data_IF_253041998734
#
_entry.id   IF_253041998734
#
_cell.length_a   1.000
_cell.length_b   1.000
_cell.length_c   1.000
_cell.angle_alpha   90.00
_cell.angle_beta   90.00
_cell.angle_gamma   90.00
#
_symmetry.space_group_name_H-M   'P 1'
#
loop_
_entity.id
_entity.type
_entity.pdbx_description
1 polymer ?
#
# COMPACT_ATOMS: atom_id res chain seq x y z
N UNK A 1 -54.97 -35.48 5.21
CA UNK A 1 -53.99 -34.78 6.57
C UNK A 1 -54.11 -33.33 6.46
N UNK A 2 -55.31 -33.06 7.95
CA UNK A 2 -55.94 -31.55 8.41
C UNK A 2 -54.83 -30.90 9.13
N UNK A 3 -53.89 -29.94 8.27
CA UNK A 3 -53.41 -28.99 9.54
C UNK A 3 -54.19 -28.19 10.34
N UNK A 4 -53.53 -28.15 11.55
CA UNK A 4 -54.20 -27.46 12.69
C UNK A 4 -53.96 -25.84 13.11
N UNK A 5 -54.93 -25.30 12.70
CA UNK A 5 -54.54 -23.47 13.02
C UNK A 5 -54.12 -23.06 14.02
N UNK A 6 -52.86 -22.35 14.67
CA UNK A 6 -52.21 -21.84 15.60
C UNK A 6 -53.33 -20.60 16.28
N UNK A 7 -53.78 -20.60 17.66
CA UNK A 7 -54.94 -19.70 17.61
C UNK A 7 -54.26 -18.21 17.76
N UNK A 8 -55.14 -17.23 18.10
CA UNK A 8 -54.99 -15.85 18.28
C UNK A 8 -53.87 -15.76 19.29
N UNK A 9 -52.83 -14.79 19.12
CA UNK A 9 -51.96 -14.28 19.95
C UNK A 9 -52.20 -13.40 20.97
N UNK A 10 -51.70 -13.88 22.39
CA UNK A 10 -51.98 -13.51 23.34
C UNK A 10 -52.07 -11.81 23.66
N UNK A 11 -53.22 -10.97 24.48
CA UNK A 11 -53.29 -9.65 24.22
C UNK A 11 -52.50 -8.67 25.03
N UNK A 12 -51.82 -9.28 26.01
CA UNK A 12 -50.61 -8.97 27.00
C UNK A 12 -49.47 -8.71 26.20
N UNK A 13 -49.15 -9.06 24.82
CA UNK A 13 -47.76 -8.50 24.17
C UNK A 13 -47.96 -7.47 23.63
N UNK A 14 -49.10 -6.65 23.13
CA UNK A 14 -49.32 -5.57 23.09
C UNK A 14 -49.27 -4.18 23.55
N UNK A 15 -48.72 -4.54 25.22
CA UNK A 15 -48.57 -3.48 26.17
C UNK A 15 -47.81 -2.61 25.73
N UNK A 16 -48.16 -0.82 24.59
CA UNK A 16 -47.03 0.03 24.54
C UNK A 16 -47.21 0.58 25.94
N UNK A 17 -45.59 0.21 26.51
CA UNK A 17 -45.31 1.08 27.32
C UNK A 17 -44.92 2.61 27.37
N UNK A 18 -45.98 3.63 27.61
CA UNK A 18 -46.10 4.76 27.83
C UNK A 18 -44.59 5.34 28.48
N UNK A 19 -43.52 5.48 28.19
CA UNK A 19 -42.52 6.06 28.36
C UNK A 19 -42.22 8.08 28.08
N UNK A 20 -43.33 8.42 27.77
CA UNK A 20 -43.56 10.12 27.98
C UNK A 20 -43.16 10.92 29.46
N UNK A 21 -43.72 10.55 30.35
CA UNK A 21 -43.22 11.20 31.18
C UNK A 21 -41.99 10.92 32.16
N UNK A 22 -41.42 9.23 31.61
CA UNK A 22 -39.83 9.35 32.12
C UNK A 22 -39.07 10.32 31.10
N UNK A 23 -39.51 10.23 29.41
CA UNK A 23 -38.16 11.47 28.35
C UNK A 23 -38.82 12.79 29.33
N UNK A 24 -39.92 13.10 29.61
CA UNK A 24 -40.04 14.41 29.79
C UNK A 24 -39.67 14.94 31.66
N UNK A 25 -39.12 14.07 32.50
CA UNK A 25 -38.14 14.07 33.49
C UNK A 25 -36.59 14.50 33.04
N UNK A 26 -36.16 13.63 32.05
CA UNK A 26 -35.40 13.07 31.98
C UNK A 26 -34.79 14.69 30.96
N UNK A 27 -35.63 15.14 30.14
CA UNK A 27 -35.40 16.52 29.58
C UNK A 27 -35.18 17.54 30.53
N UNK A 28 -36.14 17.75 31.57
CA UNK A 28 -36.40 18.91 32.49
C UNK A 28 -35.00 18.73 33.08
N UNK A 29 -34.55 17.59 33.49
CA UNK A 29 -33.08 17.51 34.27
C UNK A 29 -31.99 17.76 33.16
N UNK A 30 -31.77 17.69 31.79
CA UNK A 30 -30.92 17.90 30.97
C UNK A 30 -30.95 19.51 31.05
N UNK A 31 -32.16 20.19 30.72
CA UNK A 31 -32.48 21.84 30.81
C UNK A 31 -31.63 22.48 32.49
N UNK A 32 -31.96 21.67 33.38
CA UNK A 32 -31.28 22.17 34.57
C UNK A 32 -30.22 22.59 34.65
N UNK A 33 -29.71 20.83 34.19
CA UNK A 33 -28.18 20.92 34.34
C UNK A 33 -27.23 21.80 33.30
N UNK A 34 -28.03 21.90 32.25
CA UNK A 34 -27.59 23.11 31.45
C UNK A 34 -27.61 24.93 31.65
N UNK A 35 -28.71 25.12 32.73
CA UNK A 35 -28.75 26.25 33.05
C UNK A 35 -27.66 26.46 33.93
N UNK A 36 -27.02 25.69 34.65
CA UNK A 36 -25.86 25.80 35.93
C UNK A 36 -24.70 25.86 35.52
N UNK A 37 -24.60 25.15 34.09
CA UNK A 37 -23.03 25.22 33.32
C UNK A 37 -23.21 26.95 32.30
N UNK A 38 -24.08 27.36 32.59
CA UNK A 38 -24.18 28.82 31.76
C UNK A 38 -23.11 30.04 32.20
N UNK A 39 -21.99 29.62 33.11
CA UNK A 39 -21.09 30.77 32.98
C UNK A 39 -19.76 30.67 33.15
N UNK A 40 -19.34 29.64 32.28
CA UNK A 40 -18.43 30.06 31.42
C UNK A 40 -18.50 30.03 30.18
N UNK A 41 -17.77 31.22 29.55
CA UNK A 41 -17.81 31.84 28.33
C UNK A 41 -17.06 30.29 27.68
N UNK A 42 -18.22 29.34 26.72
CA UNK A 42 -18.38 28.34 25.82
C UNK A 42 -18.43 28.72 24.12
N UNK A 43 -17.30 28.65 23.24
CA UNK A 43 -18.26 29.11 21.83
C UNK A 43 -18.93 27.41 21.64
N UNK A 44 -20.57 27.59 21.25
CA UNK A 44 -21.44 26.89 21.06
C UNK A 44 -20.62 26.36 19.40
N UNK A 45 -20.32 25.05 19.06
CA UNK A 45 -20.34 24.63 18.25
C UNK A 45 -21.43 24.36 17.09
N UNK A 46 -21.29 25.26 16.10
CA UNK A 46 -22.19 25.39 14.97
C UNK A 46 -22.23 23.72 14.66
N UNK A 47 -23.18 22.95 14.49
CA UNK A 47 -23.73 22.50 13.85
C UNK A 47 -24.48 22.49 12.58
N UNK A 48 -23.17 22.68 11.73
CA UNK A 48 -24.05 22.87 10.32
C UNK A 48 -23.92 21.37 9.83
N UNK A 49 -24.80 21.46 8.69
CA UNK A 49 -25.40 20.60 8.18
C UNK A 49 -24.84 19.92 7.26
N UNK A 50 -23.69 20.89 6.80
CA UNK A 50 -22.48 20.22 5.66
C UNK A 50 -21.66 19.98 6.53
N UNK A 51 -20.79 18.42 6.18
CA UNK A 51 -19.80 17.92 6.54
C UNK A 51 -18.51 19.39 6.61
N UNK A 52 -17.81 19.17 7.62
CA UNK A 52 -16.89 20.02 7.78
C UNK A 52 -15.48 19.41 6.23
N UNK A 53 -14.75 20.36 5.91
CA UNK A 53 -13.52 19.66 5.33
C UNK A 53 -12.77 18.34 6.06
N UNK A 54 -12.77 18.39 7.08
CA UNK A 54 -12.41 17.29 7.82
C UNK A 54 -12.58 16.08 7.77
N UNK A 55 -14.10 16.07 8.15
CA UNK A 55 -15.00 15.00 7.62
C UNK A 55 -14.78 14.61 6.47
N UNK A 56 -14.79 15.28 5.42
CA UNK A 56 -14.45 14.84 3.97
C UNK A 56 -13.77 14.62 4.04
N UNK A 57 -12.72 14.79 4.14
CA UNK A 57 -11.06 14.26 4.20
C UNK A 57 -11.19 12.52 5.07
N UNK A 58 -11.42 12.69 5.75
CA UNK A 58 -11.35 11.62 6.78
C UNK A 58 -12.45 10.35 5.93
N UNK A 59 -13.34 11.03 5.25
CA UNK A 59 -14.38 9.96 4.71
C UNK A 59 -14.17 9.56 3.51
N UNK A 60 -12.75 10.41 2.74
CA UNK A 60 -12.13 10.01 1.56
C UNK A 60 -10.87 9.46 2.08
N UNK A 61 -10.89 9.24 2.99
CA UNK A 61 -9.12 8.41 3.43
C UNK A 61 -9.85 7.24 3.39
N UNK A 62 -11.07 6.94 4.44
CA UNK A 62 -11.54 5.38 4.70
C UNK A 62 -12.04 4.98 3.24
N UNK A 63 -12.55 5.55 2.27
CA UNK A 63 -13.21 5.07 1.05
C UNK A 63 -11.92 4.61 0.74
N UNK A 64 -10.81 4.99 0.28
CA UNK A 64 -9.70 4.60 -0.73
C UNK A 64 -8.52 3.92 0.06
N UNK A 65 -8.43 4.34 1.24
CA UNK A 65 -7.00 3.53 2.15
C UNK A 65 -7.61 2.29 2.75
N UNK A 66 -8.97 2.18 3.39
CA UNK A 66 -9.04 1.39 4.20
C UNK A 66 -10.42 0.47 4.20
N UNK A 67 -11.08 1.00 3.38
CA UNK A 67 -12.60 0.13 2.62
C UNK A 67 -11.87 -0.26 1.61
N UNK A 68 -11.44 -1.31 0.45
CA UNK A 68 -11.21 -1.75 -0.61
C UNK A 68 -12.63 -1.48 -2.34
N UNK A 69 -12.87 -1.48 -2.79
CA UNK A 69 -14.36 -0.99 -3.42
C UNK A 69 -15.82 -2.31 -3.09
N UNK A 70 -15.35 -3.16 -2.83
CA UNK A 70 -16.51 -3.77 -2.14
C UNK A 70 -16.82 -4.48 -0.64
N UNK A 71 -17.46 -4.80 -0.04
CA UNK A 71 -17.80 -4.91 0.94
C UNK A 71 -17.49 -5.59 2.58
N UNK A 72 -16.15 -6.64 1.14
CA UNK A 72 -15.53 -7.78 2.21
C UNK A 72 -13.56 -7.35 2.18
N UNK A 73 -13.78 -6.80 1.44
CA UNK A 73 -12.05 -6.36 0.69
C UNK A 73 -10.82 -5.79 2.11
N UNK A 74 -9.98 -6.57 2.17
CA UNK A 74 -8.83 -5.95 2.98
C UNK A 74 -7.83 -4.92 2.49
N UNK A 75 -8.09 -4.28 2.97
CA UNK A 75 -7.63 -2.74 2.45
C UNK A 75 -6.07 -2.43 3.23
N UNK A 76 -5.60 -1.54 2.37
CA UNK A 76 -4.19 -1.10 2.75
C UNK A 76 -4.18 -0.48 4.26
N UNK A 77 -4.96 0.04 5.00
CA UNK A 77 -4.99 0.39 6.58
C UNK A 77 -5.87 -0.33 6.74
N UNK A 78 -6.40 -1.47 6.78
CA UNK A 78 -7.79 -2.07 7.32
C UNK A 78 -8.00 -2.07 8.25
N UNK A 79 -7.34 -2.16 9.54
CA UNK A 79 -6.60 -2.29 10.43
C UNK A 79 -6.74 -0.34 11.20
N UNK A 80 -7.20 0.16 10.53
CA UNK A 80 -7.65 2.21 11.28
C UNK A 80 -8.44 2.14 11.98
N UNK A 81 -9.93 1.57 11.02
CA UNK A 81 -10.79 1.65 12.25
C UNK A 81 -11.25 1.02 13.20
N UNK A 82 -10.52 -0.26 13.49
CA UNK A 82 -10.41 -0.94 14.72
C UNK A 82 -9.57 0.38 15.84
N UNK A 83 -9.08 0.60 15.63
CA UNK A 83 -8.11 1.55 16.60
C UNK A 83 -9.14 2.92 16.42
N UNK A 84 -9.30 3.49 15.39
CA UNK A 84 -9.98 4.65 15.34
C UNK A 84 -11.39 4.49 16.11
N UNK A 85 -12.05 3.52 16.46
CA UNK A 85 -13.06 3.52 17.10
C UNK A 85 -12.66 3.25 19.09
N UNK A 86 -11.85 2.33 18.84
CA UNK A 86 -11.15 2.10 20.25
C UNK A 86 -10.29 3.06 20.74
N UNK A 87 -9.54 3.61 20.45
CA UNK A 87 -8.39 4.68 21.21
C UNK A 87 -9.09 5.80 20.54
N UNK A 88 -9.91 6.29 19.91
CA UNK A 88 -11.30 7.44 20.11
C UNK A 88 -10.73 8.62 19.44
N UNK A 89 -11.23 9.45 18.29
CA UNK A 89 -10.91 10.90 17.36
C UNK A 89 -9.58 11.28 17.95
N UNK A 90 -8.45 10.67 18.26
CA UNK A 90 -7.42 10.78 19.07
C UNK A 90 -6.98 11.93 17.69
N UNK A 91 -6.76 13.45 18.40
CA UNK A 91 -5.98 14.66 17.29
C UNK A 91 -5.42 14.38 16.39
N UNK A 92 -4.41 13.67 16.64
CA UNK A 92 -3.51 13.45 15.63
C UNK A 92 -3.36 12.73 14.49
N UNK A 93 -4.50 11.31 15.26
CA UNK A 93 -4.43 10.81 14.28
C UNK A 93 -5.86 11.62 13.10
N UNK A 94 -6.81 11.75 13.74
CA UNK A 94 -7.98 12.46 12.94
C UNK A 94 -7.27 13.73 11.97
N UNK A 95 -6.18 14.15 12.34
CA UNK A 95 -5.35 15.39 11.60
C UNK A 95 -4.94 14.44 10.63
N UNK A 96 -3.82 13.62 10.80
CA UNK A 96 -3.55 12.28 9.75
C UNK A 96 -4.29 11.81 8.95
N UNK A 97 -5.49 11.63 9.08
CA UNK A 97 -6.20 10.78 8.21
C UNK A 97 -7.29 11.96 7.10
N UNK A 98 -7.40 13.04 7.94
CA UNK A 98 -8.29 14.21 7.21
C UNK A 98 -7.12 15.02 6.51
N UNK A 99 -5.57 15.11 6.68
CA UNK A 99 -4.58 15.90 5.84
C UNK A 99 -4.58 14.74 4.40
N UNK A 100 -4.13 13.23 4.78
CA UNK A 100 -4.32 12.68 3.40
C UNK A 100 -5.64 12.38 2.72
N UNK A 101 -6.96 12.08 3.27
CA UNK A 101 -7.48 12.52 2.16
C UNK A 101 -8.02 13.35 1.62
N UNK A 102 -7.81 14.90 1.99
CA UNK A 102 -8.30 16.11 1.32
C UNK A 102 -7.08 16.38 0.44
N UNK A 103 -5.67 16.30 0.37
CA UNK A 103 -4.87 16.18 -0.62
C UNK A 103 -4.99 15.04 -1.60
N UNK A 104 -5.49 13.87 -1.45
CA UNK A 104 -6.16 12.63 -2.32
C UNK A 104 -7.10 13.25 -2.94
N UNK A 105 -8.51 14.31 -2.36
CA UNK A 105 -9.61 14.52 -3.20
C UNK A 105 -9.02 15.89 -3.79
N UNK A 106 -8.27 16.94 -3.02
CA UNK A 106 -7.58 17.84 -4.24
C UNK A 106 -6.80 17.46 -5.45
N UNK A 107 -6.33 16.42 -5.25
CA UNK A 107 -5.54 15.74 -6.43
C UNK A 107 -6.18 15.92 -7.58
N UNK A 108 -7.33 14.76 -7.21
CA UNK A 108 -8.66 13.94 -8.15
C UNK A 108 -9.15 14.90 -8.35
N UNK A 109 -9.52 16.07 -7.95
CA UNK A 109 -10.76 17.17 -8.39
C UNK A 109 -10.25 18.29 -9.36
N UNK A 110 -8.63 18.47 -8.54
CA UNK A 110 -7.76 19.61 -9.38
C UNK A 110 -8.67 20.85 -8.38
N UNK A 111 -8.95 20.97 -6.99
CA UNK A 111 -9.04 21.63 -6.63
C UNK A 111 -7.85 21.92 -5.15
N UNK A 112 -7.35 23.68 -5.33
CA UNK A 112 -5.99 24.09 -4.72
C UNK A 112 -6.87 23.90 -3.54
N UNK A 113 -7.80 24.45 -2.90
CA UNK A 113 -7.88 24.97 -1.70
C UNK A 113 -8.47 24.14 -1.06
N UNK A 114 -8.67 22.77 -1.07
CA UNK A 114 -8.24 21.26 -0.42
C UNK A 114 -7.26 21.19 -0.33
N UNK A 115 -6.29 21.38 -1.33
CA UNK A 115 -4.77 21.10 -0.87
C UNK A 115 -4.30 21.64 0.22
N UNK A 116 -4.51 23.43 -0.11
CA UNK A 116 -4.63 23.98 1.13
C UNK A 116 -4.84 23.51 2.42
N UNK A 117 -5.75 23.07 2.80
CA UNK A 117 -6.50 22.39 3.65
C UNK A 117 -5.72 21.17 4.47
N UNK A 118 -5.34 20.68 3.19
CA UNK A 118 -4.82 19.14 3.64
C UNK A 118 -3.35 19.76 4.66
N UNK A 119 -2.52 20.62 3.79
CA UNK A 119 -1.25 21.04 4.44
C UNK A 119 -1.71 22.09 5.75
N UNK A 120 -2.59 22.58 5.52
CA UNK A 120 -2.83 22.94 7.24
C UNK A 120 -2.94 21.80 8.50
N UNK A 121 -3.47 20.70 7.68
CA UNK A 121 -3.51 19.83 8.51
C UNK A 121 -2.54 18.63 9.07
N UNK A 122 -1.36 18.78 7.37
CA UNK A 122 -0.66 18.00 8.19
C UNK A 122 0.24 18.88 8.91
N UNK A 123 0.71 19.78 8.73
CA UNK A 123 1.35 20.91 9.59
C UNK A 123 0.66 20.38 11.35
N UNK A 124 -0.36 20.54 11.51
CA UNK A 124 -1.31 19.94 12.47
C UNK A 124 -0.78 18.70 13.50
N UNK A 125 -1.10 17.59 12.59
CA UNK A 125 -0.55 16.43 12.43
C UNK A 125 1.16 16.19 13.30
N UNK A 126 1.79 16.66 12.38
CA UNK A 126 3.11 17.14 12.60
C UNK A 126 3.65 17.63 14.16
N UNK A 127 2.41 18.45 14.21
CA UNK A 127 2.67 19.01 15.96
C UNK A 127 2.40 18.31 17.06
N UNK A 128 1.42 17.54 16.57
CA UNK A 128 0.11 16.48 17.44
C UNK A 128 1.89 15.40 18.06
N UNK A 129 2.72 14.81 16.44
CA UNK A 129 3.14 13.98 16.81
C UNK A 129 4.23 14.07 17.53
N UNK A 130 5.29 15.65 17.33
CA UNK A 130 6.21 15.79 17.86
C UNK A 130 5.76 16.04 19.32
N UNK A 131 4.86 16.32 19.92
CA UNK A 131 3.94 16.58 21.02
C UNK A 131 3.89 15.27 21.90
N UNK A 132 3.40 14.09 21.40
CA UNK A 132 3.31 12.75 21.83
C UNK A 132 4.51 12.06 21.91
N UNK A 133 6.03 12.34 20.66
CA UNK A 133 7.16 11.61 20.64
C UNK A 133 7.72 12.37 21.89
N UNK A 134 7.72 13.05 22.71
CA UNK A 134 8.12 13.73 23.71
C UNK A 134 7.81 12.90 24.87
N UNK A 135 6.73 12.34 24.94
CA UNK A 135 6.21 10.98 26.45
C UNK A 135 6.48 10.26 25.75
N UNK A 136 7.38 8.83 26.47
CA UNK A 136 7.86 7.83 26.07
C UNK A 136 6.47 6.85 26.57
N UNK A 137 5.34 7.70 27.14
CA UNK A 137 3.99 6.81 27.26
C UNK A 137 3.26 6.83 25.99
N UNK A 138 3.21 8.25 25.04
CA UNK A 138 2.43 8.77 23.90
C UNK A 138 2.92 8.07 22.80
N UNK A 139 4.60 8.13 22.73
CA UNK A 139 5.37 7.47 21.64
C UNK A 139 5.25 6.04 21.45
N UNK A 140 4.74 5.41 22.35
CA UNK A 140 4.65 3.71 21.63
C UNK A 140 3.06 3.72 21.92
N UNK A 141 1.78 4.83 21.81
CA UNK A 141 0.91 4.07 21.42
C UNK A 141 0.21 3.80 19.59
N UNK A 142 -0.82 3.08 19.13
CA UNK A 142 -1.25 2.74 18.19
C UNK A 142 -1.55 4.36 17.48
N UNK A 143 -2.21 5.01 17.47
CA UNK A 143 -2.35 6.12 17.30
C UNK A 143 -1.30 7.27 17.00
N UNK A 144 0.19 7.26 17.37
CA UNK A 144 1.11 7.65 17.33
C UNK A 144 1.64 7.02 15.62
N UNK A 145 1.95 5.56 16.16
CA UNK A 145 2.32 4.81 14.91
C UNK A 145 1.50 4.79 13.56
N UNK A 146 0.22 4.98 13.39
CA UNK A 146 -0.83 5.01 12.71
C UNK A 146 -0.64 6.37 11.96
N UNK A 147 -0.50 8.03 13.03
CA UNK A 147 -0.59 9.06 12.55
C UNK A 147 0.85 8.84 11.39
N UNK A 148 2.04 8.61 12.03
CA UNK A 148 3.19 8.53 11.09
C UNK A 148 3.22 7.85 10.04
N UNK A 149 2.78 6.56 9.84
CA UNK A 149 2.20 5.82 8.70
C UNK A 149 1.45 6.83 7.51
N UNK A 150 -0.25 6.97 8.34
CA UNK A 150 -0.35 7.88 7.25
C UNK A 150 0.27 9.54 6.77
N UNK A 151 1.00 10.02 7.90
CA UNK A 151 1.72 11.04 7.33
C UNK A 151 2.81 10.99 5.92
N UNK A 152 3.58 9.57 5.82
CA UNK A 152 4.48 9.20 4.87
C UNK A 152 3.39 8.79 3.81
N UNK A 153 2.05 8.07 3.70
CA UNK A 153 1.35 8.05 2.70
C UNK A 153 0.87 9.82 2.14
N UNK A 154 1.06 10.67 3.05
CA UNK A 154 0.75 12.27 2.39
C UNK A 154 1.55 13.00 2.02
N UNK A 155 2.97 11.96 1.89
CA UNK A 155 4.34 12.79 1.34
C UNK A 155 4.26 12.24 0.28
N UNK A 156 3.87 10.68 -0.07
CA UNK A 156 3.76 9.89 -1.04
C UNK A 156 2.66 11.04 -2.49
N UNK A 157 1.68 10.86 -1.63
CA UNK A 157 0.43 11.59 -2.66
C UNK A 157 1.09 12.98 -3.19
N UNK A 158 1.50 13.92 -2.27
CA UNK A 158 2.03 15.14 -2.49
C UNK A 158 2.94 15.84 -3.74
N UNK A 159 3.94 14.40 -3.08
CA UNK A 159 5.03 14.50 -4.47
C UNK A 159 6.15 14.81 -3.32
N UNK A 160 6.10 14.99 -1.94
CA UNK A 160 7.23 15.45 -1.42
C UNK A 160 8.47 14.49 -0.96
N UNK A 161 9.44 14.40 -1.41
CA UNK A 161 10.50 13.77 -1.34
C UNK A 161 11.11 12.77 -0.07
N UNK A 162 10.11 13.32 0.83
CA UNK A 162 10.84 13.05 2.33
C UNK A 162 9.62 11.56 3.10
N UNK A 163 9.46 11.02 1.96
CA UNK A 163 8.70 9.83 2.78
C UNK A 163 9.80 8.70 3.41
N UNK A 164 10.36 8.52 2.75
CA UNK A 164 11.23 7.43 3.50
C UNK A 164 11.80 7.83 5.32
N UNK A 165 11.79 9.40 5.22
CA UNK A 165 12.00 9.99 6.50
C UNK A 165 10.86 9.51 7.69
N UNK A 166 9.37 9.50 7.26
CA UNK A 166 8.42 8.56 8.05
C UNK A 166 8.57 7.57 7.85
N UNK A 167 8.93 6.86 7.20
CA UNK A 167 9.46 5.30 7.22
C UNK A 167 10.37 4.81 8.34
N UNK A 168 11.59 5.48 8.54
CA UNK A 168 12.65 5.30 8.83
C UNK A 168 11.84 5.91 10.72
N UNK A 169 11.11 7.08 10.32
CA UNK A 169 10.81 7.28 11.99
C UNK A 169 9.40 6.40 12.62
N UNK A 170 9.00 5.28 11.41
CA UNK A 170 7.76 4.61 12.21
C UNK A 170 8.25 3.05 12.15
N UNK A 171 10.09 3.01 11.32
CA UNK A 171 10.62 2.02 12.26
C UNK A 171 10.88 2.05 13.37
N UNK A 172 11.84 2.99 13.57
CA UNK A 172 12.26 3.47 14.83
C UNK A 172 10.96 3.40 16.49
N UNK A 173 9.51 4.04 15.87
CA UNK A 173 8.75 3.60 16.91
C UNK A 173 7.97 2.23 16.89
N UNK A 174 7.78 0.96 15.51
CA UNK A 174 7.86 -0.02 15.86
C UNK A 174 9.33 -0.69 16.70
N UNK A 175 10.22 -0.50 16.80
CA UNK A 175 11.42 -0.80 17.42
C UNK A 175 11.23 -0.15 19.10
N UNK A 176 10.42 0.84 19.49
CA UNK A 176 10.44 1.52 20.79
C UNK A 176 9.66 0.46 21.35
N UNK A 177 8.10 0.46 20.56
CA UNK A 177 6.99 -0.85 21.25
C UNK A 177 7.54 -1.82 21.87
N UNK A 178 8.75 -2.62 20.91
CA UNK A 178 8.91 -4.05 20.80
C UNK A 178 8.08 -4.67 21.23
N UNK A 179 8.98 -6.01 21.86
CA UNK A 179 7.89 -7.41 21.57
C UNK A 179 7.15 -7.29 21.66
N UNK A 180 6.35 -6.36 23.21
CA UNK A 180 4.98 -6.38 23.46
C UNK A 180 3.68 -6.38 22.66
N UNK A 181 4.24 -5.45 21.91
CA UNK A 181 3.76 -4.90 20.18
C UNK A 181 2.96 -6.30 19.60
N UNK A 182 3.02 -7.68 19.16
CA UNK A 182 2.69 -8.88 18.80
C UNK A 182 1.42 -9.55 19.97
N UNK A 183 0.93 -8.82 20.91
CA UNK A 183 -0.31 -9.63 21.61
C UNK A 183 -1.55 -8.78 20.91
N UNK A 184 -2.07 -8.31 19.56
CA UNK A 184 -2.93 -8.23 18.90
C UNK A 184 -2.85 -8.81 17.79
N UNK A 185 -3.69 -9.05 16.75
CA UNK A 185 -3.88 -8.98 15.48
C UNK A 185 -3.61 -7.83 14.61
N UNK A 186 -4.02 -6.94 15.05
CA UNK A 186 -4.37 -5.16 14.92
C UNK A 186 -2.48 -4.69 14.66
N UNK A 187 -1.31 -5.12 15.64
CA UNK A 187 -0.77 -4.22 16.23
C UNK A 187 0.59 -5.13 15.14
N UNK A 188 0.33 -6.55 14.91
CA UNK A 188 0.60 -7.10 13.74
C UNK A 188 0.63 -6.84 12.36
N UNK A 189 -0.18 -6.52 12.17
CA UNK A 189 -0.60 -5.61 10.74
C UNK A 189 0.01 -3.84 10.71
N UNK A 190 0.15 -3.45 11.35
CA UNK A 190 1.04 -2.17 11.68
C UNK A 190 2.36 -2.33 11.30
N UNK A 191 2.61 -3.56 12.13
CA UNK A 191 4.52 -4.12 12.22
C UNK A 191 4.79 -4.36 10.68
N UNK A 192 4.06 -5.19 10.20
CA UNK A 192 3.85 -5.85 8.86
C UNK A 192 3.95 -4.91 7.43
N UNK A 193 2.82 -3.60 7.76
CA UNK A 193 3.15 -2.34 6.55
C UNK A 193 4.23 -1.63 6.86
N UNK A 194 4.94 -1.31 7.74
CA UNK A 194 6.08 -0.84 8.19
C UNK A 194 7.24 -1.51 7.90
N UNK A 195 7.30 -2.68 8.09
CA UNK A 195 8.39 -3.33 6.93
C UNK A 195 8.11 -3.29 5.78
N UNK A 196 7.25 -3.98 5.42
CA UNK A 196 6.91 -3.66 3.94
C UNK A 196 7.25 -2.26 3.26
N UNK A 197 6.90 -1.25 3.88
CA UNK A 197 7.28 0.18 3.67
C UNK A 197 9.19 0.36 3.59
N UNK A 198 9.38 -0.13 4.70
CA UNK A 198 10.88 0.03 4.94
C UNK A 198 11.72 -1.33 4.13
N UNK A 199 11.02 -2.20 3.44
CA UNK A 199 12.01 -2.74 2.25
C UNK A 199 12.13 -2.01 1.34
N UNK A 200 10.50 -1.52 0.70
CA UNK A 200 10.75 -0.83 -0.21
C UNK A 200 11.56 0.51 -0.08
N UNK A 201 11.82 1.38 0.82
CA UNK A 201 12.80 2.36 1.34
C UNK A 201 14.21 2.18 1.28
N UNK A 202 14.99 0.72 1.46
CA UNK A 202 16.34 -0.02 1.34
C UNK A 202 16.07 -0.26 0.07
N UNK A 203 15.49 -0.53 -0.62
CA UNK A 203 15.82 -1.43 -2.41
C UNK A 203 16.00 0.09 -3.01
N UNK A 204 15.24 1.27 -2.54
CA UNK A 204 16.05 2.25 -3.45
C UNK A 204 17.10 3.52 -2.60
N UNK A 205 17.02 2.84 -1.36
CA UNK A 205 17.82 3.91 -0.51
C UNK A 205 19.64 3.07 -0.19
N UNK A 206 20.29 3.88 0.39
CA UNK A 206 21.78 3.44 0.24
C UNK A 206 21.74 2.63 2.17
N UNK A 207 20.71 2.33 2.87
CA UNK A 207 20.67 1.39 3.82
C UNK A 207 19.66 0.23 3.85
N UNK A 208 20.35 -0.60 5.20
CA UNK A 208 20.35 -2.08 5.00
C UNK A 208 18.70 -2.41 5.97
N UNK A 209 17.78 -2.83 6.17
CA UNK A 209 17.08 -3.08 7.11
C UNK A 209 17.68 -3.23 8.57
N UNK A 210 17.60 -2.41 9.50
CA UNK A 210 17.56 -2.19 10.88
C UNK A 210 17.66 -3.95 11.78
N UNK A 211 19.35 -4.36 12.50
CA UNK A 211 19.11 -5.25 12.64
C UNK A 211 17.21 -5.61 13.88
N UNK A 212 17.55 -4.73 14.42
CA UNK A 212 16.23 -5.01 15.71
C UNK A 212 15.04 -4.77 14.73
N UNK A 213 14.94 -4.47 13.83
CA UNK A 213 13.89 -4.49 12.92
C UNK A 213 13.71 -6.52 12.56
N UNK A 214 14.85 -6.79 12.10
CA UNK A 214 15.22 -8.17 11.91
C UNK A 214 14.64 -9.47 13.42
N UNK A 215 14.90 -8.92 14.54
CA UNK A 215 15.42 -9.35 15.67
C UNK A 215 13.27 -9.15 15.60
N UNK A 216 12.80 -8.41 15.26
CA UNK A 216 11.26 -8.43 15.89
C UNK A 216 10.24 -8.76 14.74
N UNK A 217 10.64 -8.94 13.56
CA UNK A 217 10.57 -10.22 12.59
C UNK A 217 10.81 -11.09 12.56
N UNK A 218 11.48 -12.25 13.48
CA UNK A 218 12.01 -13.18 13.95
C UNK A 218 10.81 -13.30 15.68
N UNK A 219 10.51 -12.10 15.85
CA UNK A 219 9.71 -12.48 17.63
C UNK A 219 7.91 -12.58 16.88
N UNK A 220 7.95 -11.39 15.92
CA UNK A 220 6.30 -11.74 15.32
C UNK A 220 6.06 -13.12 14.41
N UNK A 221 7.20 -14.02 14.15
CA UNK A 221 7.09 -15.17 13.58
C UNK A 221 6.39 -16.22 15.17
N UNK A 222 6.20 -16.14 16.05
CA UNK A 222 5.85 -16.69 17.04
C UNK A 222 4.28 -16.52 17.10
N UNK A 223 3.74 -15.53 16.45
CA UNK A 223 1.91 -15.23 16.62
C UNK A 223 1.47 -14.99 15.15
N UNK A 224 1.95 -15.35 14.37
CA UNK A 224 1.24 -14.91 13.47
C UNK A 224 1.74 -16.38 12.60
N UNK A 225 0.46 -16.50 11.74
CA UNK A 225 0.66 -17.50 10.42
C UNK A 225 1.95 -17.39 9.42
N UNK A 226 3.29 -18.00 9.76
CA UNK A 226 4.07 -18.36 8.77
C UNK A 226 4.09 -18.81 8.00
N UNK A 227 3.33 -19.80 7.64
CA UNK A 227 2.90 -20.57 6.03
C UNK A 227 2.31 -19.54 4.96
N UNK A 228 1.61 -18.60 5.74
CA UNK A 228 0.97 -17.55 5.07
C UNK A 228 2.06 -17.08 3.37
N UNK A 229 1.18 -17.04 2.37
CA UNK A 229 2.32 -16.73 1.35
C UNK A 229 2.80 -15.14 1.69
N UNK A 230 1.44 -14.29 2.22
CA UNK A 230 2.22 -12.93 2.38
C UNK A 230 3.06 -12.91 3.43
N UNK A 231 3.36 -13.38 4.51
CA UNK A 231 4.33 -13.45 5.40
C UNK A 231 5.93 -13.84 5.05
N UNK A 232 5.54 -15.06 4.48
CA UNK A 232 6.85 -15.38 3.76
C UNK A 232 7.43 -14.07 2.61
N UNK A 233 6.54 -13.60 1.73
CA UNK A 233 6.51 -12.57 0.94
C UNK A 233 7.68 -11.41 1.66
N UNK A 234 7.18 -11.04 2.61
CA UNK A 234 7.82 -9.73 3.51
C UNK A 234 9.15 -10.36 3.93
N UNK A 235 9.32 -11.67 4.45
CA UNK A 235 10.10 -12.31 4.87
C UNK A 235 11.77 -12.30 4.00
N UNK A 236 10.92 -12.55 2.35
CA UNK A 236 11.94 -12.98 1.02
C UNK A 236 12.23 -11.46 1.02
N UNK A 237 11.01 -9.89 0.77
CA UNK A 237 11.47 -8.56 0.81
C UNK A 237 12.71 -8.06 1.59
N UNK A 238 12.69 -8.62 2.85
CA UNK A 238 13.66 -8.58 3.99
C UNK A 238 14.95 -8.89 2.88
N UNK A 239 15.18 -10.05 3.03
CA UNK A 239 16.41 -10.82 2.21
C UNK A 239 17.21 -10.31 0.93
N UNK A 240 15.97 -9.88 0.21
CA UNK A 240 16.50 -9.20 -0.90
C UNK A 240 17.02 -7.78 -1.05
N UNK A 241 16.63 -7.03 0.36
CA UNK A 241 16.75 -5.43 0.65
C UNK A 241 17.97 -5.94 1.31
N UNK A 242 18.48 -6.61 1.88
CA UNK A 242 19.72 -6.98 2.55
C UNK A 242 20.89 -7.41 1.47
N UNK A 243 20.31 -8.53 0.97
CA UNK A 243 21.17 -8.89 -0.34
C UNK A 243 21.87 -7.16 -1.19
N UNK A 244 21.09 -7.06 -1.85
CA UNK A 244 20.71 -5.93 -2.93
C UNK A 244 22.17 -4.52 -2.20
N UNK A 245 21.61 -4.92 -0.86
CA UNK A 245 22.53 -3.55 0.42
C UNK A 245 23.89 -3.83 0.33
N UNK A 246 24.16 -5.05 0.74
CA UNK A 246 25.21 -5.99 0.90
C UNK A 246 26.48 -5.84 -0.40
N UNK A 247 25.44 -5.75 -1.58
CA UNK A 247 26.09 -6.08 -3.15
C UNK A 247 26.56 -4.36 -3.53
N UNK A 248 25.74 -3.69 -3.43
CA UNK A 248 26.02 -2.39 -3.57
C UNK A 248 27.25 -1.88 -2.82
N UNK A 249 27.24 -2.44 -1.36
CA UNK A 249 28.52 -1.43 -0.47
C UNK A 249 30.12 -2.84 -0.67
N UNK A 250 29.77 -3.65 -1.40
CA UNK A 250 31.06 -4.57 -1.93
C UNK A 250 31.81 -4.30 -2.97
N UNK A 251 33.31 -3.89 -2.58
CA UNK A 251 33.88 -2.83 -3.54
C UNK A 251 35.54 -3.69 -3.98
N UNK A 252 35.42 -5.78 -3.41
CA UNK A 252 36.35 -6.12 -4.03
C UNK A 252 36.04 -7.40 -5.39
N UNK A 253 37.23 -8.02 -5.54
CA UNK A 253 36.92 -8.98 -6.75
C UNK A 253 35.87 -9.84 -6.64
N UNK A 254 35.19 -10.15 -5.39
CA UNK A 254 34.60 -11.04 -5.32
C UNK A 254 34.06 -11.67 -3.68
N UNK A 255 33.26 -11.84 -3.01
CA UNK A 255 32.42 -12.76 -3.10
C UNK A 255 31.44 -13.35 -4.28
N UNK A 256 31.24 -12.75 -5.34
CA UNK A 256 30.33 -13.29 -6.58
C UNK A 256 29.40 -14.72 -6.62
N UNK A 257 30.15 -15.47 -6.48
CA UNK A 257 29.81 -16.85 -6.38
C UNK A 257 28.87 -16.99 -5.30
N UNK A 258 29.15 -16.56 -3.86
CA UNK A 258 28.60 -16.58 -2.69
C UNK A 258 27.13 -16.09 -3.07
N UNK A 259 27.41 -14.46 -3.10
CA UNK A 259 26.38 -13.73 -3.62
C UNK A 259 25.33 -14.51 -4.45
N UNK A 260 25.73 -14.77 -5.44
CA UNK A 260 24.80 -16.04 -6.57
C UNK A 260 24.15 -17.17 -6.17
N UNK A 261 24.76 -17.71 -5.07
CA UNK A 261 24.15 -18.79 -4.11
C UNK A 261 22.80 -18.17 -3.21
N UNK A 262 23.56 -17.02 -2.27
CA UNK A 262 22.68 -16.32 -1.41
C UNK A 262 21.28 -16.10 -2.49
N UNK A 263 21.54 -15.71 -3.93
CA UNK A 263 20.37 -15.20 -4.24
C UNK A 263 19.75 -16.30 -5.16
N UNK A 264 20.32 -17.20 -5.37
CA UNK A 264 19.49 -18.77 -6.01
C UNK A 264 18.89 -18.96 -4.66
N UNK A 265 19.29 -19.46 -3.80
CA UNK A 265 18.14 -19.76 -2.65
C UNK A 265 17.05 -18.58 -2.45
N UNK A 266 17.09 -17.25 -2.50
CA UNK A 266 15.93 -16.57 -2.15
C UNK A 266 15.20 -17.06 -3.54
N UNK A 267 15.68 -17.03 -5.11
CA UNK A 267 14.95 -17.33 -6.14
C UNK A 267 13.93 -18.61 -5.67
N UNK A 268 14.75 -19.88 -5.61
CA UNK A 268 13.86 -21.22 -4.99
C UNK A 268 12.78 -20.59 -4.45
N UNK A 269 13.49 -20.09 -2.81
CA UNK A 269 11.81 -19.13 -1.90
C UNK A 269 10.76 -19.10 -2.61
N UNK A 270 11.08 -18.14 -3.61
CA UNK A 270 10.33 -17.04 -4.32
C UNK A 270 9.38 -18.10 -5.17
N UNK A 271 10.11 -19.43 -5.38
CA UNK A 271 8.84 -20.09 -6.27
C UNK A 271 7.99 -20.75 -5.92
N UNK A 272 8.39 -21.47 -4.33
CA UNK A 272 7.79 -22.35 -3.92
C UNK A 272 6.29 -20.82 -2.82
N UNK A 273 7.07 -19.84 -2.87
CA UNK A 273 6.35 -18.21 -2.27
C UNK A 273 4.74 -17.91 -3.06
N UNK A 274 5.45 -18.46 -4.24
CA UNK A 274 4.25 -18.25 -5.36
C UNK A 274 3.47 -19.20 -5.50
N UNK A 275 3.45 -20.19 -5.67
CA UNK A 275 2.78 -21.84 -5.93
C UNK A 275 1.79 -21.01 -4.55
N UNK A 276 2.23 -21.14 -3.23
CA UNK A 276 0.92 -20.63 -1.85
C UNK A 276 0.33 -19.22 -2.17
N UNK A 277 1.01 -18.51 -2.81
CA UNK A 277 0.14 -17.15 -2.87
C UNK A 277 -1.38 -17.95 -4.63
N UNK A 278 -0.70 -18.20 -5.03
CA UNK A 278 -1.43 -18.76 -6.41
C UNK A 278 -2.91 -19.84 -5.76
N UNK A 279 -2.64 -20.37 -4.53
CA UNK A 279 -4.06 -20.77 -3.45
C UNK A 279 -4.65 -19.86 -3.03
N UNK A 280 -4.28 -19.21 -2.32
CA UNK A 280 -4.65 -18.06 -1.58
C UNK A 280 -5.25 -16.83 -2.55
N UNK A 281 -4.64 -16.31 -3.15
CA UNK A 281 -5.02 -14.98 -4.09
C UNK A 281 -4.83 -15.45 -5.23
N UNK A 282 -6.09 -16.53 -5.92
CA UNK A 282 -5.78 -16.83 -6.91
C UNK A 282 -6.58 -15.62 -8.21
N UNK A 283 -6.19 -15.89 -9.49
CA UNK A 283 -6.45 -15.14 -10.56
C UNK A 283 -7.04 -15.90 -11.35
N UNK A 284 -8.05 -15.21 -12.74
CA UNK A 284 -7.99 -16.03 -13.94
C UNK A 284 -7.59 -14.77 -15.40
N UNK A 285 -6.93 -15.57 -16.05
CA UNK A 285 -6.54 -14.87 -17.78
C UNK A 285 -7.37 -14.87 -18.53
N UNK A 286 -7.84 -13.85 -18.96
CA UNK A 286 -8.83 -13.92 -20.12
C UNK A 286 -8.04 -12.96 -21.69
N UNK A 287 -8.76 -13.12 -22.30
CA UNK A 287 -7.84 -12.57 -23.60
C UNK A 287 -8.99 -11.89 -24.04
N UNK A 288 -8.65 -10.85 -24.19
CA UNK A 288 -9.59 -9.32 -24.78
C UNK A 288 -9.38 -8.80 -26.12
N UNK A 289 -9.09 -9.17 -27.14
CA UNK A 289 -8.03 -9.35 -28.39
C UNK A 289 -8.93 -7.94 -29.15
N UNK A 290 -9.96 -7.69 -28.34
CA UNK A 290 -11.25 -6.11 -29.12
C UNK A 290 -11.01 -5.19 -27.79
N UNK A 291 -10.35 -5.53 -27.29
CA UNK A 291 -10.29 -4.27 -25.78
C UNK A 291 -8.89 -3.40 -26.59
N UNK A 292 -9.31 -1.77 -25.89
CA UNK A 292 -8.58 -0.67 -25.88
C UNK A 292 -6.61 -0.68 -25.79
N UNK A 293 -6.15 -1.03 -27.21
CA UNK A 293 -5.13 -1.08 -27.16
C UNK A 293 -3.96 -0.07 -26.37
N UNK A 294 -4.70 1.12 -25.91
CA UNK A 294 -4.01 1.81 -25.33
C UNK A 294 -4.43 1.39 -23.54
N UNK A 295 -5.19 0.58 -22.88
CA UNK A 295 -4.85 -0.24 -21.88
C UNK A 295 -4.74 -1.30 -21.56
N UNK A 296 -4.88 -2.43 -22.72
CA UNK A 296 -4.68 -3.71 -23.27
C UNK A 296 -4.12 -3.87 -23.70
N UNK A 297 -2.35 -4.89 -23.39
CA UNK A 297 -0.96 -5.04 -24.22
C UNK A 297 -1.47 -6.29 -24.41
N UNK A 298 -1.35 -6.75 -26.02
CA UNK A 298 -1.34 -7.93 -26.71
C UNK A 298 -2.65 -8.67 -26.17
N UNK A 299 -3.81 -8.17 -26.14
CA UNK A 299 -4.77 -8.88 -25.46
C UNK A 299 -4.89 -9.31 -24.53
N UNK A 300 -3.97 -9.53 -23.66
CA UNK A 300 -3.62 -10.13 -22.33
C UNK A 300 -4.41 -9.60 -20.70
N UNK A 301 -5.34 -10.07 -20.41
CA UNK A 301 -6.10 -9.33 -18.88
C UNK A 301 -6.06 -10.29 -17.59
N UNK A 302 -5.47 -9.87 -16.50
CA UNK A 302 -5.40 -11.35 -15.39
C UNK A 302 -5.94 -10.43 -14.48
N UNK A 303 -6.98 -11.04 -14.06
CA UNK A 303 -8.43 -10.82 -13.79
C UNK A 303 -8.25 -11.19 -12.25
N UNK A 304 -8.36 -10.22 -11.20
CA UNK A 304 -8.11 -10.86 -9.56
C UNK A 304 -9.72 -10.32 -8.48
N UNK A 305 -9.85 -10.97 -7.48
CA UNK A 305 -10.81 -10.91 -6.94
C UNK A 305 -11.11 -9.18 -6.45
N UNK A 306 -9.82 -8.63 -5.86
CA UNK A 306 -10.05 -7.44 -5.64
C UNK A 306 -8.35 -7.01 -5.69
N UNK A 307 -8.10 -5.29 -4.93
CA UNK A 307 -7.14 -4.77 -5.43
C UNK A 307 -6.28 -5.06 -4.37
N UNK A 308 -6.05 -5.62 -3.43
CA UNK A 308 -5.65 -6.33 -2.71
C UNK A 308 -4.79 -7.96 -3.22
N UNK A 309 -5.09 -8.38 -3.80
CA UNK A 309 -4.93 -9.30 -4.63
C UNK A 309 -3.84 -8.48 -5.61
N UNK A 310 -4.40 -8.05 -6.45
CA UNK A 310 -3.73 -6.84 -7.38
C UNK A 310 -2.32 -6.83 -6.69
N UNK A 311 -2.11 -5.67 -5.68
CA UNK A 311 -1.16 -5.47 -4.85
C UNK A 311 -0.34 -6.45 -4.20
N UNK A 312 -0.53 -7.43 -3.76
CA UNK A 312 -0.02 -8.61 -2.97
C UNK A 312 1.31 -9.29 -4.22
N UNK A 313 0.29 -9.56 -5.78
CA UNK A 313 0.95 -10.66 -6.88
C UNK A 313 2.01 -9.06 -7.48
N UNK A 314 1.61 -7.73 -7.52
CA UNK A 314 2.16 -6.73 -8.18
C UNK A 314 3.67 -7.29 -7.69
N UNK A 315 3.55 -7.04 -6.08
CA UNK A 315 4.82 -6.45 -4.70
C UNK A 315 5.88 -8.04 -4.77
N UNK A 316 5.31 -9.04 -5.38
CA UNK A 316 5.67 -10.57 -5.72
C UNK A 316 6.48 -10.23 -6.38
N UNK A 317 6.27 -9.68 -7.95
CA UNK A 317 6.68 -9.52 -9.12
C UNK A 317 7.74 -9.06 -9.35
N UNK A 318 7.80 -7.75 -8.23
CA UNK A 318 8.96 -6.51 -8.42
C UNK A 318 9.71 -6.90 -7.36
N UNK A 319 9.35 -7.72 -6.41
CA UNK A 319 10.88 -8.29 -5.53
C UNK A 319 11.45 -9.37 -6.38
N UNK A 320 11.07 -10.39 -7.29
CA UNK A 320 11.27 -11.04 -7.97
C UNK A 320 12.27 -10.32 -8.96
N UNK A 321 11.36 -9.52 -10.01
CA UNK A 321 12.35 -8.78 -11.09
C UNK A 321 13.53 -8.22 -10.80
N UNK A 322 13.93 -7.37 -8.91
CA UNK A 322 14.43 -6.85 -8.64
C UNK A 322 15.90 -8.25 -8.35
N UNK A 323 15.58 -9.14 -8.20
CA UNK A 323 16.17 -10.77 -7.85
C UNK A 323 16.84 -10.97 -8.65
N UNK A 324 16.01 -11.14 -9.84
CA UNK A 324 16.46 -11.74 -11.27
C UNK A 324 17.74 -10.63 -12.18
N UNK A 325 17.46 -8.89 -11.77
CA UNK A 325 18.20 -8.14 -11.99
C UNK A 325 19.69 -8.46 -11.25
N UNK A 326 19.64 -8.69 -9.95
CA UNK A 326 20.98 -9.18 -9.08
C UNK A 326 21.71 -10.44 -9.67
N UNK A 327 20.96 -11.23 -9.86
CA UNK A 327 21.34 -12.18 -10.57
C UNK A 327 22.03 -12.17 -12.13
N UNK A 328 21.57 -11.43 -12.87
CA UNK A 328 22.10 -10.99 -13.75
C UNK A 328 23.39 -10.07 -13.57
N UNK A 329 23.37 -9.50 -13.07
CA UNK A 329 24.51 -8.53 -12.81
C UNK A 329 25.56 -9.54 -12.07
N UNK A 330 25.01 -10.79 -11.22
CA UNK A 330 26.35 -11.46 -11.12
C UNK A 330 26.82 -12.31 -11.67
N UNK A 331 25.97 -12.70 -12.87
CA UNK A 331 25.69 -13.63 -13.42
C UNK A 331 27.48 -13.04 -14.93
N UNK A 332 26.89 -11.96 -15.27
CA UNK A 332 27.40 -11.21 -16.27
C UNK A 332 29.29 -10.59 -15.52
N UNK A 333 28.96 -10.49 -14.41
CA UNK A 333 30.31 -10.67 -13.62
C UNK A 333 31.12 -11.35 -13.47
N UNK A 334 30.48 -12.32 -13.36
CA UNK A 334 30.91 -14.05 -13.28
C UNK A 334 31.89 -14.71 -14.34
N UNK A 335 30.96 -14.26 -15.84
CA UNK A 335 30.90 -14.06 -17.29
C UNK A 335 32.00 -13.43 -17.59
N UNK A 336 32.40 -12.37 -16.80
CA UNK A 336 33.39 -11.36 -17.40
C UNK A 336 34.77 -12.11 -17.27
N UNK A 337 35.28 -12.76 -16.49
CA UNK A 337 36.14 -13.42 -15.73
C UNK A 337 36.86 -14.69 -16.56
N UNK A 338 38.11 -15.51 -16.30
CA UNK A 338 38.05 -16.42 -17.43
C UNK A 338 37.82 -17.59 -16.85
N UNK A 339 36.96 -18.17 -17.22
CA UNK A 339 35.87 -19.68 -16.55
C UNK A 339 36.68 -20.58 -17.53
N UNK A 340 36.39 -22.01 -16.95
CA UNK A 340 36.49 -23.12 -17.56
C UNK A 340 35.24 -23.21 -18.46
N UNK A 341 35.52 -24.04 -19.92
CA UNK A 341 34.12 -24.12 -20.89
C UNK A 341 32.79 -24.47 -20.66
N UNK A 342 33.13 -25.35 -19.37
CA UNK A 342 32.01 -25.72 -18.75
C UNK A 342 31.20 -25.10 -17.57
N UNK A 343 31.84 -24.39 -17.25
CA UNK A 343 31.12 -23.31 -16.09
C UNK A 343 30.44 -22.10 -16.96
N UNK A 344 31.58 -21.60 -17.99
CA UNK A 344 30.94 -20.73 -18.61
C UNK A 344 29.54 -21.05 -19.55
N UNK A 345 29.67 -22.38 -19.87
CA UNK A 345 28.29 -22.58 -20.58
C UNK A 345 26.74 -22.84 -19.87
N UNK A 346 27.16 -23.33 -18.30
CA UNK A 346 26.46 -23.18 -17.26
C UNK A 346 25.64 -21.81 -16.80
N UNK A 347 26.71 -20.79 -17.17
CA UNK A 347 26.81 -19.38 -16.33
C UNK A 347 26.01 -18.71 -17.54
N UNK A 348 26.00 -18.97 -18.60
CA UNK A 348 25.04 -19.05 -20.28
C UNK A 348 24.34 -18.95 -20.06
N UNK A 349 23.82 -20.03 -19.66
CA UNK A 349 22.51 -20.96 -19.64
C UNK A 349 21.71 -20.29 -18.30
N UNK A 350 22.22 -20.11 -17.28
CA UNK A 350 21.65 -19.86 -16.55
C UNK A 350 20.94 -18.42 -16.46
N UNK A 351 21.47 -17.28 -17.15
CA UNK A 351 21.35 -15.94 -17.54
C UNK A 351 20.64 -16.02 -18.80
N UNK A 352 20.35 -16.88 -19.04
CA UNK A 352 19.18 -16.57 -20.26
C UNK A 352 17.76 -16.94 -19.75
N UNK A 353 18.16 -18.45 -18.39
CA UNK A 353 16.45 -18.67 -17.61
C UNK A 353 16.05 -17.15 -17.08
N UNK A 354 17.16 -16.96 -16.36
CA UNK A 354 16.92 -15.58 -15.64
C UNK A 354 16.47 -14.34 -16.73
N UNK A 355 17.00 -14.69 -17.48
CA UNK A 355 15.86 -13.19 -18.47
C UNK A 355 15.13 -13.58 -19.12
N UNK A 356 14.82 -14.77 -19.36
CA UNK A 356 13.42 -15.29 -19.38
C UNK A 356 12.07 -15.28 -18.41
N UNK A 357 12.88 -15.43 -17.23
CA UNK A 357 11.56 -14.98 -15.89
C UNK A 357 11.56 -13.61 -16.22
N UNK A 358 12.51 -12.81 -16.17
CA UNK A 358 12.28 -11.56 -16.06
C UNK A 358 11.12 -10.87 -17.41
N UNK A 359 11.37 -11.72 -18.21
CA UNK A 359 10.53 -11.15 -19.37
C UNK A 359 8.92 -11.72 -18.73
N UNK A 360 8.79 -12.97 -18.22
CA UNK A 360 7.55 -13.26 -17.52
C UNK A 360 6.94 -12.71 -16.93
N UNK A 361 7.83 -12.41 -15.50
CA UNK A 361 7.42 -11.31 -14.89
C UNK A 361 6.97 -10.19 -15.22
N UNK A 362 7.63 -9.62 -16.20
CA UNK A 362 7.21 -8.14 -16.95
C UNK A 362 5.80 -8.36 -17.06
N UNK A 363 5.87 -9.19 -18.43
CA UNK A 363 3.89 -9.88 -19.04
C UNK A 363 3.16 -9.75 -18.05
N UNK A 364 3.61 -10.93 -17.13
CA UNK A 364 2.12 -10.79 -15.58
C UNK A 364 2.28 -9.79 -15.02
N UNK A 365 2.86 -8.74 -14.67
CA UNK A 365 2.72 -7.63 -14.17
C UNK A 365 1.77 -6.24 -14.74
N UNK A 366 2.19 -6.35 -16.35
CA UNK A 366 1.64 -6.01 -17.34
C UNK A 366 -0.26 -6.68 -17.61
N UNK A 367 -0.32 -7.44 -17.46
CA UNK A 367 -2.03 -8.30 -18.06
C UNK A 367 -2.52 -7.58 -16.15
N UNK A 368 -1.88 -7.22 -15.38
CA UNK A 368 -2.92 -6.28 -14.46
C UNK A 368 -3.37 -5.36 -14.26
N UNK A 369 -2.83 -4.85 -15.22
CA UNK A 369 -2.73 -2.86 -15.56
C UNK A 369 -4.28 -2.71 -15.95
N UNK A 370 -4.78 -3.31 -16.62
CA UNK A 370 -6.25 -2.94 -17.12
C UNK A 370 -7.51 -2.97 -15.88
N UNK A 371 -6.86 -3.90 -14.99
CA UNK A 371 -7.98 -4.66 -14.26
C UNK A 371 -7.80 -3.51 -12.95
N UNK A 372 -6.74 -3.15 -12.51
CA UNK A 372 -6.05 -1.99 -11.78
C UNK A 372 -6.95 -0.94 -12.02
N UNK A 373 -6.55 -0.38 -13.07
CA UNK A 373 -7.16 0.71 -13.42
C UNK A 373 -8.47 0.95 -13.56
N UNK A 374 -9.08 0.03 -14.21
CA UNK A 374 -10.68 -0.49 -13.68
C UNK A 374 -11.21 -0.11 -12.70
N UNK A 375 -10.49 -0.64 -11.51
CA UNK A 375 -10.51 -0.71 -9.81
C UNK A 375 -10.45 0.43 -9.28
N UNK A 376 -9.86 1.39 -10.14
CA UNK A 376 -9.00 2.72 -9.71
C UNK A 376 -10.28 3.82 -10.45
N UNK A 377 -10.80 2.95 -11.28
CA UNK A 377 -11.86 4.10 -11.56
C UNK A 377 -13.29 4.23 -11.15
N UNK A 378 -13.75 5.05 -10.19
CA UNK A 378 -15.11 5.02 -9.13
C UNK A 378 -16.39 5.02 -10.19
N UNK A 379 -17.21 4.21 -10.03
CA UNK A 379 -18.21 4.20 -11.00
C UNK A 379 -19.55 5.01 -10.66
N UNK A 380 -19.26 5.88 -10.11
CA UNK A 380 -20.02 6.94 -9.81
C UNK A 380 -20.51 8.32 -10.68
N UNK A 381 -20.08 8.46 -12.07
CA UNK A 381 -20.24 9.37 -12.57
C UNK A 381 -21.27 8.72 -13.31
N UNK A 382 -22.44 9.98 -13.67
CA UNK A 382 -24.17 9.31 -14.87
C UNK A 382 -23.40 10.49 -16.14
N UNK A 383 -22.32 10.09 -16.57
CA UNK A 383 -21.98 10.41 -18.04
C UNK A 383 -21.29 9.37 -18.73
N UNK A 384 -21.47 9.45 -20.16
CA UNK A 384 -21.34 8.35 -20.95
C UNK A 384 -19.72 8.18 -21.42
N UNK A 385 -19.23 6.94 -21.47
CA UNK A 385 -18.03 6.58 -21.81
C UNK A 385 -17.49 7.13 -22.53
N UNK A 386 -16.11 7.96 -22.42
CA UNK A 386 -14.82 7.80 -23.20
C UNK A 386 -13.39 8.00 -22.73
N UNK A 387 -13.67 8.22 -21.28
CA UNK A 387 -12.42 9.02 -20.73
C UNK A 387 -11.88 8.03 -19.32
N UNK A 388 -11.03 6.97 -20.15
CA UNK A 388 -10.64 6.06 -18.57
C UNK A 388 -9.28 6.80 -17.97
N UNK A 389 -9.91 7.79 -17.35
CA UNK A 389 -8.91 8.81 -16.98
C UNK A 389 -8.78 8.14 -15.21
N UNK A 390 -7.03 7.89 -14.77
CA UNK A 390 -7.44 7.02 -13.38
C UNK A 390 -8.05 7.87 -12.26
N UNK A 391 -8.62 7.65 -11.56
CA UNK A 391 -8.92 8.29 -10.51
C UNK A 391 -9.26 7.82 -9.54
N UNK A 392 -8.44 6.68 -8.92
CA UNK A 392 -8.71 5.43 -7.55
C UNK A 392 -7.08 5.72 -7.06
N UNK A 393 -7.85 5.35 -6.03
CA UNK A 393 -6.65 5.11 -4.89
C UNK A 393 -5.23 4.78 -5.22
N UNK A 394 -4.42 5.87 -4.78
CA UNK A 394 -3.23 6.31 -4.92
C UNK A 394 -2.03 5.35 -4.05
N UNK A 395 -2.27 4.45 -3.16
CA UNK A 395 -1.82 3.44 -3.24
C UNK A 395 -1.60 2.14 -4.19
N UNK A 396 -2.29 2.22 -5.07
CA UNK A 396 -2.70 1.20 -6.29
C UNK A 396 -1.85 2.27 -7.27
N UNK A 397 -2.39 3.41 -7.56
CA UNK A 397 -1.27 4.28 -8.24
C UNK A 397 0.15 4.58 -8.75
N UNK A 398 0.80 4.50 -7.34
CA UNK A 398 2.36 4.34 -6.84
C UNK A 398 2.56 3.34 -7.13
N UNK A 399 2.02 2.02 -7.01
CA UNK A 399 2.61 0.79 -6.96
C UNK A 399 2.95 0.53 -8.51
N UNK A 400 1.63 0.96 -9.56
CA UNK A 400 1.75 0.85 -10.71
C UNK A 400 2.65 1.20 -11.57
N UNK A 401 3.04 2.53 -10.79
CA UNK A 401 4.18 3.53 -11.71
C UNK A 401 5.52 3.28 -11.48
N UNK A 402 5.02 2.30 -10.26
CA UNK A 402 7.19 1.68 -9.88
C UNK A 402 7.24 0.28 -10.67
N UNK A 403 6.06 -0.45 -10.97
CA UNK A 403 6.38 -1.47 -11.34
C UNK A 403 6.25 -1.17 -13.12
N UNK A 404 5.48 -0.65 -13.69
CA UNK A 404 5.40 0.27 -14.95
C UNK A 404 7.33 0.54 -15.13
N UNK A 405 7.76 1.14 -14.29
CA UNK A 405 8.98 2.03 -14.51
C UNK A 405 10.08 0.85 -14.90
N UNK A 406 9.95 0.07 -13.22
CA UNK A 406 11.04 -1.41 -13.23
C UNK A 406 10.70 -2.66 -14.57
N UNK A 407 9.53 -2.52 -15.64
CA UNK A 407 9.28 -3.33 -16.46
C UNK A 407 9.63 -2.18 -17.51
N UNK A 408 9.83 -1.27 -18.34
CA UNK A 408 10.22 -0.37 -18.73
C UNK A 408 11.65 -0.20 -18.93
N UNK A 409 12.35 -0.55 -17.93
CA UNK A 409 13.66 0.02 -17.60
C UNK A 409 14.34 -1.43 -17.98
N UNK A 410 13.91 -2.35 -18.03
CA UNK A 410 14.48 -3.87 -18.22
C UNK A 410 15.02 -4.11 -19.00
N UNK A 411 15.90 -4.65 -19.62
CA UNK A 411 17.22 -5.25 -21.05
C UNK A 411 15.73 -6.31 -21.85
N UNK A 412 14.93 -6.50 -21.25
CA UNK A 412 14.35 -7.89 -22.26
C UNK A 412 13.44 -6.60 -22.75
N UNK A 413 12.77 -5.78 -22.36
CA UNK A 413 11.56 -5.30 -22.46
C UNK A 413 11.44 -4.72 -24.18
N UNK A 414 10.73 -5.22 -25.01
CA UNK A 414 10.50 -5.10 -26.35
C UNK A 414 10.30 -3.48 -26.76
N UNK A 415 10.41 -2.62 -27.87
CA UNK A 415 11.03 -1.37 -28.31
C UNK A 415 9.12 -0.87 -28.37
N UNK A 416 8.16 -1.61 -28.35
CA UNK A 416 6.97 -1.77 -28.84
C UNK A 416 6.43 -1.85 -27.35
N UNK A 417 6.81 -2.77 -26.36
CA UNK A 417 6.40 -2.39 -25.18
C UNK A 417 6.77 -1.82 -23.97
N UNK A 418 7.92 -0.40 -24.34
CA UNK A 418 8.82 0.45 -24.12
C UNK A 418 7.70 1.29 -23.86
N UNK A 419 7.73 1.57 -25.38
CA UNK A 419 7.21 2.43 -26.29
C UNK A 419 5.68 2.73 -25.24
N UNK A 420 4.82 1.82 -25.38
CA UNK A 420 3.38 1.52 -24.48
C UNK A 420 3.39 2.11 -22.86
N UNK A 421 4.50 1.42 -22.21
CA UNK A 421 5.01 2.06 -20.83
C UNK A 421 5.14 3.17 -20.69
N UNK A 422 5.80 3.91 -21.63
CA UNK A 422 6.48 5.73 -21.69
C UNK A 422 4.62 5.87 -21.72
N UNK A 423 3.60 6.06 -22.83
CA UNK A 423 2.39 6.20 -22.83
C UNK A 423 1.81 6.41 -21.63
N UNK A 424 1.76 5.14 -20.93
CA UNK A 424 0.91 4.83 -19.48
C UNK A 424 1.26 5.74 -18.57
N UNK A 425 2.48 5.79 -18.08
CA UNK A 425 3.59 6.52 -17.23
C UNK A 425 3.18 8.20 -17.08
N UNK A 426 3.36 8.58 -18.98
CA UNK A 426 2.70 9.98 -19.28
C UNK A 426 1.75 9.98 -18.64
N UNK A 427 0.32 9.39 -19.26
CA UNK A 427 -1.34 9.40 -18.93
C UNK A 427 -1.45 9.59 -17.55
N UNK A 428 -0.49 8.47 -16.42
CA UNK A 428 -0.51 8.59 -15.04
C UNK A 428 0.21 10.02 -14.65
N UNK A 429 1.03 10.30 -14.86
CA UNK A 429 1.71 11.47 -14.81
C UNK A 429 0.68 12.79 -15.04
N UNK A 430 0.33 13.02 -15.92
CA UNK A 430 -0.93 14.15 -16.34
C UNK A 430 -1.88 14.27 -15.71
N UNK A 431 -2.29 13.07 -15.36
CA UNK A 431 -3.90 12.96 -14.63
C UNK A 431 -4.08 12.92 -13.30
N UNK A 432 -2.63 12.77 -12.45
CA UNK A 432 -2.38 12.92 -11.16
C UNK A 432 -0.89 14.12 -11.04
N UNK A 433 -1.50 14.65 -10.44
CA UNK A 433 -0.50 15.96 -9.87
C UNK A 433 1.11 15.50 -9.54
N UNK A 434 1.30 14.21 -10.13
CA UNK A 434 2.51 13.03 -9.53
C UNK A 434 3.46 13.18 -10.26
N UNK A 435 5.07 14.26 -10.13
CA UNK A 435 5.65 14.53 -10.78
C UNK A 435 6.54 13.25 -11.37
N UNK A 436 6.52 12.39 -10.03
CA UNK A 436 7.36 10.95 -10.06
C UNK A 436 7.24 10.43 -11.28
N UNK A 437 6.01 10.08 -11.82
CA UNK A 437 5.69 8.76 -13.07
C UNK A 437 6.54 9.94 -14.29
N UNK A 438 6.55 11.09 -14.86
CA UNK A 438 6.79 11.42 -15.67
C UNK A 438 8.64 11.49 -15.22
N UNK A 439 8.56 11.43 -14.53
CA UNK A 439 10.49 11.50 -14.31
C UNK A 439 10.42 10.32 -14.84
N UNK A 440 10.20 9.18 -14.01
CA UNK A 440 10.40 7.67 -14.64
C UNK A 440 10.27 7.21 -16.63
N UNK A 441 9.51 8.02 -16.59
CA UNK A 441 9.02 7.96 -17.94
C UNK A 441 10.19 8.28 -18.96
N UNK A 442 10.81 9.69 -18.52
CA UNK A 442 12.09 10.32 -19.03
C UNK A 442 13.66 9.53 -18.97
N UNK A 443 13.40 8.67 -17.61
CA UNK A 443 14.86 7.70 -17.76
C UNK A 443 14.59 6.90 -18.22
N UNK A 444 13.00 5.77 -18.55
CA UNK A 444 13.02 5.10 -19.76
C UNK A 444 13.38 5.59 -20.84
N UNK A 445 12.82 6.79 -21.11
CA UNK A 445 13.46 7.15 -22.60
C UNK A 445 14.68 7.49 -23.00
N UNK A 446 15.85 7.47 -22.18
CA UNK A 446 16.99 7.82 -21.84
C UNK A 446 18.08 6.37 -22.29
N UNK A 447 16.96 5.36 -21.58
CA UNK A 447 17.70 4.07 -21.56
C UNK A 447 16.90 3.47 -23.34
N UNK A 448 15.95 3.82 -23.60
CA UNK A 448 15.46 3.42 -24.77
C UNK A 448 16.63 4.02 -25.71
N UNK A 449 17.12 5.23 -25.54
CA UNK A 449 17.92 5.77 -26.41
C UNK A 449 19.39 5.27 -26.47
N UNK A 450 19.75 5.45 -25.57
CA UNK A 450 21.05 4.29 -25.61
C UNK A 450 21.28 2.78 -25.62
N UNK A 451 20.22 2.11 -26.07
CA UNK A 451 20.21 0.67 -26.53
C UNK A 451 19.55 0.52 -27.80
N UNK A 452 19.51 1.72 -28.78
CA UNK A 452 19.54 1.97 -30.25
C UNK A 452 20.59 2.49 -30.66
#
# INVERSE_FOLDING_TARGET
MREACPGYRDEWDLVFRDQTDHTIKRTKEKRARSATAAGANDTSPTRGLSPSPDEIGINYFLRNFVIGSQSSSRGYLNYIPSVYVNDGEHPTLVASLAAVGLVTLANSTQQPELASHARAKYLEAIHNINTALASPAESVKDSTLMSVISLGLFEQVSGFETWVRHVEGAAALVVARGKGQFSSPVTIRMFNQVRADLVIASLHGTKPIPQDMLELQEEAAGHTDTASAFWQLGVLGTRCANLLFALRKFTGEGPFADFLEEATLIEHDFQRTVESLAIEEPYITTQEPRGDPTIILNGRVDRYRDIWAIRVWNNSRNLQMILCEIICFLLNTILGQNLAPALQRSMSRRLQETLQTLSKLGNDFLATIPQAMELASSPSDPRPSVDLSFRGNISGGSMLTWGLYMVGKCAVTTKDTRKWIIQRLQSIGSNTSTSVALHLAEDIIKIDQLAG
#
